data_IF_161513309604
#
_entry.id   IF_161513309604
#
_cell.length_a   1.000
_cell.length_b   1.000
_cell.length_c   1.000
_cell.angle_alpha   90.00
_cell.angle_beta   90.00
_cell.angle_gamma   90.00
#
_symmetry.space_group_name_H-M   'P 1'
#
loop_
_entity.id
_entity.type
_entity.pdbx_description
1 polymer ?
#
# COMPACT_ATOMS: atom_id res chain seq x y z
N UNK A 1 -1.96 44.02 -11.84
CA UNK A 1 -1.13 43.63 -12.86
C UNK A 1 -0.39 42.45 -12.02
N UNK A 2 -0.86 40.77 -12.39
CA UNK A 2 -0.04 40.34 -11.41
C UNK A 2 1.01 39.96 -10.40
N UNK A 3 0.32 39.47 -9.04
CA UNK A 3 0.89 38.96 -8.16
C UNK A 3 1.64 37.61 -8.87
N UNK A 4 3.64 37.54 -8.47
CA UNK A 4 3.99 36.39 -8.99
C UNK A 4 4.46 35.52 -7.68
N UNK A 5 2.90 34.71 -8.01
CA UNK A 5 3.03 33.50 -6.74
C UNK A 5 4.17 32.62 -6.49
N UNK A 6 4.68 31.91 -5.99
CA UNK A 6 6.05 31.31 -6.08
C UNK A 6 5.72 29.77 -6.09
N UNK A 7 5.88 29.28 -7.31
CA UNK A 7 5.77 27.50 -7.09
C UNK A 7 8.02 27.40 -6.23
N UNK A 8 7.38 27.11 -5.23
CA UNK A 8 8.44 25.98 -4.62
C UNK A 8 8.57 25.04 -5.08
N UNK A 9 9.49 25.02 -5.87
CA UNK A 9 10.25 23.69 -6.55
C UNK A 9 10.89 22.76 -5.58
N UNK A 10 9.82 21.84 -5.00
CA UNK A 10 9.89 20.87 -3.93
C UNK A 10 10.32 19.47 -4.79
N UNK A 11 11.92 20.47 -4.98
CA UNK A 11 12.86 19.21 -5.39
C UNK A 11 13.07 18.06 -4.34
N UNK A 12 12.26 16.94 -4.45
CA UNK A 12 11.96 15.46 -3.68
C UNK A 12 13.40 15.20 -3.44
N UNK A 13 14.31 15.75 -2.46
CA UNK A 13 15.80 15.11 -2.24
C UNK A 13 15.60 13.90 -2.24
N UNK A 14 16.36 12.99 -3.70
CA UNK A 14 16.96 11.64 -3.59
C UNK A 14 17.16 10.97 -2.74
N UNK A 15 16.65 10.67 -1.98
CA UNK A 15 17.07 9.66 -1.13
C UNK A 15 18.08 8.59 -1.39
N UNK A 16 19.38 9.04 -2.01
CA UNK A 16 20.02 7.88 -2.05
C UNK A 16 20.00 6.83 -1.45
N UNK A 17 19.36 5.87 -1.80
CA UNK A 17 19.15 4.15 -0.77
C UNK A 17 20.75 3.42 -0.98
N UNK A 18 21.71 3.71 -0.55
CA UNK A 18 22.75 2.67 -0.39
C UNK A 18 22.40 1.19 -0.39
N UNK A 19 22.80 0.68 -1.63
CA UNK A 19 22.74 -0.78 -1.33
C UNK A 19 22.60 -1.38 -0.04
N UNK A 20 22.03 -0.94 1.34
CA UNK A 20 21.89 -0.84 2.25
C UNK A 20 20.56 -1.69 2.52
N UNK A 21 20.15 -3.16 2.37
CA UNK A 21 18.95 -4.09 2.74
C UNK A 21 18.63 -3.55 4.02
N UNK A 22 17.02 -3.03 3.84
CA UNK A 22 16.18 -2.25 4.77
C UNK A 22 16.03 -3.24 5.46
N UNK A 23 16.44 -3.21 7.07
CA UNK A 23 16.32 -4.46 8.18
C UNK A 23 15.35 -4.43 8.35
N UNK A 24 13.92 -5.65 7.82
CA UNK A 24 13.00 -6.34 8.39
C UNK A 24 12.91 -6.73 9.27
N UNK A 25 11.75 -6.42 10.13
CA UNK A 25 11.51 -6.44 11.53
C UNK A 25 10.48 -7.42 11.63
N UNK A 26 10.11 -8.85 11.77
CA UNK A 26 9.21 -9.91 11.78
C UNK A 26 8.24 -9.63 12.62
N UNK A 27 7.12 -9.81 12.29
CA UNK A 27 6.11 -9.33 12.97
C UNK A 27 4.80 -10.60 12.59
N UNK A 28 4.36 -11.16 13.55
CA UNK A 28 3.16 -11.96 13.26
C UNK A 28 1.81 -11.24 13.70
N UNK A 29 0.85 -10.92 12.55
CA UNK A 29 -0.33 -10.44 12.84
C UNK A 29 -1.68 -11.18 13.21
N UNK A 30 -1.76 -11.20 14.41
CA UNK A 30 -2.98 -11.67 15.28
C UNK A 30 -4.13 -11.62 15.19
N UNK A 31 -5.59 -12.55 14.92
CA UNK A 31 -7.12 -11.82 15.04
C UNK A 31 -7.22 -10.90 13.85
N UNK A 32 -7.38 -11.49 12.83
CA UNK A 32 -7.14 -9.98 11.69
C UNK A 32 -8.46 -10.39 11.74
N UNK A 33 -9.21 -11.58 11.92
CA UNK A 33 -11.17 -11.80 12.05
C UNK A 33 -11.83 -10.57 12.44
N UNK A 34 -11.03 -9.69 13.55
CA UNK A 34 -11.38 -8.59 14.03
C UNK A 34 -11.51 -7.57 13.29
N UNK A 35 -10.55 -7.50 12.33
CA UNK A 35 -10.25 -5.85 11.55
C UNK A 35 -10.30 -6.14 10.21
N UNK A 36 -10.97 -4.88 9.85
CA UNK A 36 -11.20 -4.71 8.47
C UNK A 36 -9.70 -4.13 7.33
N UNK A 37 -9.64 -5.30 6.91
CA UNK A 37 -8.48 -5.06 5.78
C UNK A 37 -8.83 -4.35 4.51
N UNK A 38 -8.37 -3.33 4.27
CA UNK A 38 -8.66 -2.53 2.46
C UNK A 38 -7.41 -2.84 1.70
N UNK A 39 -7.82 -3.21 0.84
CA UNK A 39 -7.27 -3.83 -0.23
C UNK A 39 -7.21 -2.90 -1.69
N UNK A 40 -6.17 -2.18 -2.06
CA UNK A 40 -6.77 -1.18 -3.25
C UNK A 40 -6.06 -1.81 -4.20
N UNK A 41 -6.64 -1.88 -5.84
CA UNK A 41 -6.55 -2.69 -6.59
C UNK A 41 -6.87 -3.89 -6.85
N UNK A 42 -7.62 -4.00 -7.96
CA UNK A 42 -8.74 -5.52 -8.50
C UNK A 42 -7.64 -6.37 -9.13
N UNK A 43 -6.59 -6.24 -9.69
CA UNK A 43 -5.40 -6.95 -10.84
C UNK A 43 -5.24 -8.18 -10.26
N UNK A 44 -4.40 -8.81 -10.36
CA UNK A 44 -3.76 -10.47 -10.28
C UNK A 44 -3.03 -10.02 -9.03
N UNK A 45 -2.07 -8.56 -8.73
CA UNK A 45 -1.37 -8.98 -7.57
C UNK A 45 -2.36 -8.62 -6.03
N UNK A 46 -3.29 -7.87 -6.34
CA UNK A 46 -4.66 -7.62 -5.71
C UNK A 46 -5.42 -8.82 -5.04
N UNK A 47 -5.69 -9.42 -6.10
CA UNK A 47 -6.35 -10.82 -5.95
C UNK A 47 -5.21 -11.76 -5.22
N UNK A 48 -3.81 -11.84 -5.26
CA UNK A 48 -2.73 -12.64 -4.27
C UNK A 48 -2.62 -12.45 -3.29
N UNK A 49 -3.09 -10.90 -2.83
CA UNK A 49 -2.65 -10.52 -1.56
C UNK A 49 -3.90 -10.48 -0.82
N UNK A 50 -5.31 -11.06 -1.27
CA UNK A 50 -6.73 -11.01 -0.69
C UNK A 50 -6.34 -12.54 -0.85
N UNK A 51 -6.19 -13.31 -1.35
CA UNK A 51 -6.33 -14.83 -0.85
C UNK A 51 -5.15 -15.50 0.46
N UNK A 52 -3.98 -14.04 0.30
CA UNK A 52 -3.26 -14.47 1.65
C UNK A 52 -3.82 -13.93 3.08
N UNK A 53 -4.69 -12.58 2.63
CA UNK A 53 -5.40 -11.88 3.54
C UNK A 53 -6.71 -13.31 4.10
N UNK A 54 -7.36 -13.62 3.30
CA UNK A 54 -8.11 -14.39 3.56
C UNK A 54 -8.03 -15.89 4.31
N UNK A 55 -6.71 -16.34 4.14
CA UNK A 55 -6.25 -17.30 4.62
C UNK A 55 -5.63 -16.96 5.64
N UNK A 56 -5.56 -15.95 6.37
CA UNK A 56 -5.30 -15.38 7.94
C UNK A 56 -6.31 -14.82 8.64
N UNK A 57 -7.60 -15.03 8.06
CA UNK A 57 -8.97 -15.07 8.76
C UNK A 57 -9.63 -13.22 8.52
N UNK A 58 -8.64 -12.40 7.69
CA UNK A 58 -8.59 -11.45 7.45
C UNK A 58 -10.27 -10.90 6.88
N UNK A 59 -10.69 -9.47 7.53
CA UNK A 59 -12.54 -9.45 6.58
C UNK A 59 -11.60 -8.19 5.79
N UNK A 60 -11.72 -8.53 4.74
CA UNK A 60 -11.03 -7.90 3.40
C UNK A 60 -12.66 -7.12 2.95
N UNK A 61 -11.67 -5.35 2.45
CA UNK A 61 -12.60 -4.58 1.54
C UNK A 61 -11.87 -4.25 0.51
N UNK A 62 -12.15 -4.61 -0.71
CA UNK A 62 -11.67 -4.34 -2.41
C UNK A 62 -12.26 -3.09 -2.32
N UNK A 63 -11.42 -2.10 -2.86
CA UNK A 63 -11.50 -0.92 -3.57
C UNK A 63 -10.76 -0.71 -4.86
N UNK A 64 -11.45 -0.91 -6.15
CA UNK A 64 -11.30 -1.33 -7.21
C UNK A 64 -12.18 -0.95 -8.17
N UNK A 65 -11.81 -0.38 -9.06
CA UNK A 65 -13.13 -0.15 -10.27
C UNK A 65 -13.59 -1.33 -11.13
N UNK A 66 -12.53 -2.21 -11.25
CA UNK A 66 -12.95 -3.80 -11.96
C UNK A 66 -12.21 -4.50 -11.11
N UNK A 67 -12.34 -6.00 -10.48
CA UNK A 67 -11.99 -7.00 -10.37
C UNK A 67 -11.45 -7.64 -10.99
N UNK A 68 -10.28 -8.47 -11.14
CA UNK A 68 -10.12 -10.31 -11.32
C UNK A 68 -11.32 -11.02 -11.74
N UNK A 69 -11.27 -11.29 -13.03
CA UNK A 69 -12.63 -12.53 -12.12
C UNK A 69 -12.01 -13.68 -11.73
#
# INVERSE_FOLDING_TARGET
>A
MVDAGGKADRSNSEVTHGNGEIPVYPIYLTGLDRYLTVVVGGGPIGERKIRALLAGAARVRLIAPDATP
#
